data_IF_857896746982
#
_entry.id   IF_857896746982
#
_cell.length_a   1.000
_cell.length_b   1.000
_cell.length_c   1.000
_cell.angle_alpha   90.00
_cell.angle_beta   90.00
_cell.angle_gamma   90.00
#
_symmetry.space_group_name_H-M   'P 1'
#
loop_
_entity.id
_entity.type
_entity.pdbx_description
1 polymer ?
#
# COMPACT_ATOMS: atom_id res chain seq x y z
N UNK A 1 2.61 3.76 -19.19
CA UNK A 1 2.30 2.88 -18.40
C UNK A 1 1.46 3.08 -17.56
N UNK A 2 0.08 2.30 -17.00
CA UNK A 2 -0.67 2.13 -15.87
C UNK A 2 0.06 1.36 -14.67
N UNK A 3 0.36 2.25 -13.46
CA UNK A 3 1.06 2.10 -12.05
C UNK A 3 0.25 0.85 -12.38
N UNK A 4 1.19 -0.55 -11.41
CA UNK A 4 0.25 -1.63 -11.08
C UNK A 4 -0.34 -1.47 -9.76
N UNK A 5 -1.39 -0.70 -9.48
CA UNK A 5 -1.47 -0.45 -7.94
C UNK A 5 -2.22 -1.78 -7.55
N UNK A 6 -2.68 -2.75 -7.91
CA UNK A 6 -2.99 -3.91 -7.40
C UNK A 6 -1.79 -5.27 -6.74
N UNK A 7 -0.57 -4.50 -7.87
CA UNK A 7 0.88 -4.93 -7.66
C UNK A 7 1.77 -4.37 -6.47
N UNK A 8 1.70 -3.03 -6.38
CA UNK A 8 1.67 -2.41 -5.03
C UNK A 8 1.10 -3.04 -3.50
N UNK A 9 -0.34 -3.00 -3.90
CA UNK A 9 -1.04 -3.39 -2.63
C UNK A 9 -0.63 -5.12 -2.19
N UNK A 10 0.21 -5.71 -3.33
CA UNK A 10 0.21 -7.27 -3.26
C UNK A 10 -0.85 -8.18 -3.46
N UNK A 11 -2.01 -7.48 -4.25
CA UNK A 11 -3.64 -7.72 -4.58
C UNK A 11 -2.93 -8.19 -5.92
N UNK A 12 -4.41 -9.36 -6.16
CA UNK A 12 -5.02 -9.60 -7.68
C UNK A 12 -5.77 -8.65 -8.29
N UNK A 13 -5.85 -7.93 -9.56
CA UNK A 13 -6.56 -6.95 -9.87
C UNK A 13 -8.15 -7.32 -9.68
N UNK A 14 -8.69 -8.58 -9.55
CA UNK A 14 -10.13 -8.75 -8.93
C UNK A 14 -10.60 -8.35 -7.89
N UNK A 15 -9.37 -8.40 -6.55
CA UNK A 15 -9.05 -8.12 -5.31
C UNK A 15 -10.76 -6.80 -4.82
N UNK A 16 -11.35 -7.55 -4.08
CA UNK A 16 -12.47 -6.44 -3.81
C UNK A 16 -12.40 -5.27 -2.62
N UNK A 17 -13.12 -4.92 -2.58
CA UNK A 17 -12.60 -3.23 -1.97
C UNK A 17 -12.24 -3.37 -0.41
N UNK A 18 -12.85 -4.32 0.00
CA UNK A 18 -12.28 -5.07 1.88
C UNK A 18 -10.87 -5.54 1.56
N UNK A 19 -10.41 -6.15 0.69
CA UNK A 19 -8.93 -6.71 0.53
C UNK A 19 -7.96 -5.66 -0.17
N UNK A 20 -8.42 -4.35 -0.70
CA UNK A 20 -7.59 -3.38 -0.86
C UNK A 20 -7.57 -2.83 0.65
N UNK A 21 -8.40 -2.71 1.14
CA UNK A 21 -8.15 -2.01 2.28
C UNK A 21 -7.61 -2.52 3.69
N UNK A 22 -7.80 -4.17 3.60
CA UNK A 22 -7.45 -4.76 4.02
C UNK A 22 -5.48 -4.71 4.05
N UNK A 23 -5.50 -5.16 2.65
CA UNK A 23 -3.83 -4.96 2.34
C UNK A 23 -3.17 -3.61 2.99
N UNK A 24 -3.96 -2.48 2.80
CA UNK A 24 -3.61 -1.03 3.09
C UNK A 24 -3.08 -1.27 4.06
N UNK A 25 -4.06 -1.14 5.46
CA UNK A 25 -3.46 -1.33 6.80
C UNK A 25 -2.24 -2.59 6.94
N UNK A 26 -2.54 -3.71 6.36
CA UNK A 26 -1.31 -4.63 6.52
C UNK A 26 -0.21 -3.73 6.20
N UNK A 27 0.12 -3.19 5.26
CA UNK A 27 1.19 -2.65 4.69
C UNK A 27 1.52 -1.56 5.23
N UNK A 28 0.80 -0.72 5.78
CA UNK A 28 0.23 0.55 6.65
C UNK A 28 1.62 0.18 7.91
N UNK A 29 1.19 -1.03 8.48
CA UNK A 29 1.79 -1.48 9.47
C UNK A 29 3.22 -1.92 9.51
N UNK A 30 3.37 -2.92 8.18
CA UNK A 30 4.42 -3.16 7.95
C UNK A 30 5.47 -1.79 7.74
N UNK A 31 5.36 -1.02 6.78
CA UNK A 31 6.04 0.31 6.90
C UNK A 31 6.04 1.41 7.74
N UNK A 32 5.69 0.81 8.93
CA UNK A 32 5.53 2.22 10.15
C UNK A 32 7.10 2.37 11.11
N UNK A 33 7.34 3.97 11.01
CA UNK A 33 8.26 3.95 11.12
C UNK A 33 8.93 3.23 12.35
N UNK A 34 7.71 3.65 13.08
CA UNK A 34 8.14 2.49 14.95
C UNK A 34 8.16 1.34 14.49
N UNK A 35 8.17 0.52 13.28
CA UNK A 35 8.66 -0.88 13.11
C UNK A 35 9.88 -1.00 12.17
N UNK A 36 10.28 0.12 11.90
CA UNK A 36 11.07 0.27 10.58
C UNK A 36 12.14 1.42 10.90
N UNK A 37 12.92 1.31 12.72
CA UNK A 37 13.95 2.30 12.75
C UNK A 37 15.00 2.47 12.13
N UNK A 38 15.49 3.58 11.69
CA UNK A 38 17.04 3.77 10.54
C UNK A 38 17.04 3.17 9.47
N UNK A 39 15.27 3.55 8.84
CA UNK A 39 15.11 3.10 7.57
C UNK A 39 13.57 3.48 7.10
N UNK A 40 13.73 5.30 7.64
CA UNK A 40 12.56 5.63 7.32
C UNK A 40 12.15 6.31 6.55
N UNK A 41 13.49 6.18 4.98
CA UNK A 41 13.36 7.03 4.24
C UNK A 41 12.63 5.76 2.85
N UNK A 42 13.27 4.35 3.22
CA UNK A 42 12.72 3.17 2.33
C UNK A 42 10.96 3.25 2.51
N UNK A 43 10.75 3.05 4.05
CA UNK A 43 9.67 2.87 4.73
C UNK A 43 8.32 4.39 3.79
N UNK A 44 9.01 5.53 4.15
CA UNK A 44 8.43 6.16 3.57
C UNK A 44 8.15 6.71 1.98
N UNK A 45 9.08 5.76 1.67
CA UNK A 45 8.98 5.63 -0.12
C UNK A 45 7.73 4.94 -0.55
N UNK A 46 7.60 3.27 0.24
CA UNK A 46 7.02 2.25 0.30
C UNK A 46 5.77 2.78 0.81
N UNK A 47 5.34 3.50 1.63
CA UNK A 47 4.19 4.17 2.37
C UNK A 47 2.91 5.13 1.24
N UNK A 48 3.92 6.02 0.76
CA UNK A 48 3.42 6.72 -0.50
C UNK A 48 3.08 6.35 -1.40
N UNK A 49 3.72 4.79 -2.10
CA UNK A 49 3.18 3.66 -3.00
C UNK A 49 1.95 3.65 -2.45
N UNK A 50 2.05 3.15 -1.37
CA UNK A 50 0.48 1.81 -0.73
C UNK A 50 -0.58 3.06 -0.67
N UNK A 51 -0.21 4.32 -0.24
CA UNK A 51 -1.21 5.49 -0.39
C UNK A 51 -1.86 6.10 -2.15
N UNK A 52 -1.09 6.06 -2.70
CA UNK A 52 -1.28 6.30 -4.09
C UNK A 52 -2.51 5.17 -5.02
N UNK A 53 -2.09 4.18 -4.34
CA UNK A 53 -2.44 2.70 -4.35
C UNK A 53 -3.93 2.76 -4.19
N UNK A 54 -4.13 2.90 -3.00
CA UNK A 54 -5.22 2.89 -2.05
C UNK A 54 -6.49 3.75 -2.50
N UNK A 55 -5.57 4.83 -2.96
CA UNK A 55 -6.63 6.34 -3.35
C UNK A 55 -7.08 5.71 -4.65
N UNK A 56 -6.27 4.70 -5.21
CA UNK A 56 -6.89 4.93 -6.87
C UNK A 56 -7.82 3.56 -6.76
N UNK A 57 -7.72 2.75 -6.17
CA UNK A 57 -8.33 1.68 -5.88
C UNK A 57 -9.54 1.37 -4.96
N UNK A 58 -9.02 1.82 -3.76
CA UNK A 58 -10.21 2.01 -2.79
C UNK A 58 -11.02 3.59 -2.40
N UNK A 59 -11.39 4.14 -3.46
CA UNK A 59 -12.05 5.13 -3.63
C UNK A 59 -13.15 5.09 -4.64
N UNK A 60 -13.78 3.97 -5.25
CA UNK A 60 -14.91 3.56 -6.25
C UNK A 60 -15.54 5.07 -6.31
#
# INVERSE_FOLDING_TARGET
>A
MAKDYYGILGLPRNASDAEIKKAYRKLAMQYHPDRNPGKEKWANEKFKEINEAYGVLGDP
#
